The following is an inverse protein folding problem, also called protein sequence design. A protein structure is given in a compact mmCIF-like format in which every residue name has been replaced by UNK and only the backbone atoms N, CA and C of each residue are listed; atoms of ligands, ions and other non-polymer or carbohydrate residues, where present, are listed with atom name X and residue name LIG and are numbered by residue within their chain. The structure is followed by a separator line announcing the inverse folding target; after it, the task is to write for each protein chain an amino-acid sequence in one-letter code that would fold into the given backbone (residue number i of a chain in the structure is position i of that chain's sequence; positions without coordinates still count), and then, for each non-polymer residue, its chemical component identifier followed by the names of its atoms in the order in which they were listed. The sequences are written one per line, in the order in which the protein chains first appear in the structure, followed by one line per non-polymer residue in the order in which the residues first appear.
data_IF_267488261435
#
_entry.id   IF_267488261435
#
_cell.length_a   1.000
_cell.length_b   1.000
_cell.length_c   1.000
_cell.angle_alpha   90.00
_cell.angle_beta   90.00
_cell.angle_gamma   90.00
#
_symmetry.space_group_name_H-M   'P 1'
#
loop_
_entity.id
_entity.type
_entity.pdbx_description
1 polymer ?
#
# COMPACT_ATOMS: atom_id res chain seq x y z
N UNK A 1 11.99 -24.56 -29.04
CA UNK A 1 13.06 -23.77 -27.98
C UNK A 1 12.50 -22.72 -27.22
N UNK A 2 12.06 -22.66 -25.79
CA UNK A 2 11.39 -21.79 -25.22
C UNK A 2 11.95 -20.64 -24.72
N UNK A 3 12.58 -19.57 -25.14
CA UNK A 3 13.31 -18.72 -25.13
C UNK A 3 13.27 -17.78 -23.52
N UNK A 4 13.89 -18.14 -22.51
CA UNK A 4 13.34 -18.26 -21.02
C UNK A 4 14.53 -17.36 -20.95
N UNK A 5 13.78 -15.51 -20.37
CA UNK A 5 13.79 -14.62 -20.04
C UNK A 5 13.83 -14.48 -18.99
N UNK A 6 15.28 -14.47 -17.89
CA UNK A 6 15.76 -14.03 -16.80
C UNK A 6 15.44 -12.96 -16.96
N UNK A 7 14.53 -12.07 -15.79
CA UNK A 7 14.11 -10.79 -15.01
C UNK A 7 14.31 -10.82 -13.85
N UNK A 8 15.92 -10.34 -12.60
CA UNK A 8 16.28 -10.66 -11.58
C UNK A 8 15.94 -11.91 -10.92
N UNK A 9 16.40 -12.67 -11.84
CA UNK A 9 16.70 -14.27 -10.83
C UNK A 9 14.91 -15.14 -11.19
N UNK A 10 14.88 -14.46 -11.50
CA UNK A 10 13.03 -15.51 -11.83
C UNK A 10 12.94 -15.87 -13.37
N UNK A 11 12.25 -16.54 -13.32
CA UNK A 11 11.98 -17.52 -14.70
C UNK A 11 10.41 -17.19 -15.19
N UNK A 12 10.68 -16.22 -16.30
CA UNK A 12 9.38 -16.18 -17.37
C UNK A 12 8.54 -17.06 -17.52
N UNK A 13 7.35 -17.59 -17.38
CA UNK A 13 6.91 -18.81 -18.05
C UNK A 13 5.67 -18.44 -18.59
N UNK A 14 5.00 -19.43 -19.28
CA UNK A 14 3.65 -19.55 -20.29
C UNK A 14 2.64 -20.49 -19.70
N UNK A 15 1.45 -20.19 -19.29
CA UNK A 15 0.34 -21.22 -19.46
C UNK A 15 -0.77 -20.83 -19.67
N UNK A 16 -1.65 -22.13 -20.62
CA UNK A 16 -3.34 -21.54 -20.92
C UNK A 16 -3.95 -21.78 -19.93
N UNK A 17 -4.82 -21.47 -18.69
CA UNK A 17 -5.77 -21.67 -18.31
C UNK A 17 -7.02 -20.39 -18.97
N UNK A 18 -8.12 -21.87 -19.10
CA UNK A 18 -9.65 -21.74 -19.50
C UNK A 18 -9.94 -21.05 -20.82
N UNK A 19 -8.48 -21.47 -21.93
CA UNK A 19 -8.18 -20.34 -23.34
C UNK A 19 -7.43 -19.36 -23.23
N UNK A 20 -7.43 -18.54 -22.09
CA UNK A 20 -6.57 -17.20 -21.84
C UNK A 20 -4.90 -17.60 -21.97
N UNK A 21 -4.03 -17.63 -22.59
CA UNK A 21 -2.96 -17.22 -22.28
C UNK A 21 -2.09 -16.45 -21.66
N UNK A 22 -1.42 -16.46 -20.25
CA UNK A 22 -1.37 -15.95 -19.16
C UNK A 22 0.26 -15.95 -18.64
N UNK A 23 1.15 -14.80 -18.80
CA UNK A 23 2.62 -15.12 -18.38
C UNK A 23 2.99 -15.02 -16.79
N UNK A 24 3.85 -15.98 -16.41
CA UNK A 24 3.77 -15.83 -14.60
C UNK A 24 5.32 -16.17 -14.40
N UNK A 25 5.91 -14.97 -13.34
CA UNK A 25 7.12 -15.39 -13.02
C UNK A 25 7.24 -16.57 -11.81
N UNK A 26 7.95 -17.03 -12.02
CA UNK A 26 8.16 -18.38 -11.06
C UNK A 26 9.53 -17.88 -10.07
N UNK A 27 10.12 -17.96 -9.31
CA UNK A 27 10.83 -18.03 -8.12
C UNK A 27 10.87 -19.57 -7.65
N UNK A 28 12.10 -19.93 -7.93
CA UNK A 28 12.55 -21.25 -6.62
C UNK A 28 13.07 -21.05 -5.92
N UNK A 29 12.87 -21.35 -4.27
CA UNK A 29 12.78 -20.75 -3.19
C UNK A 29 12.56 -22.37 -2.10
N UNK A 30 13.68 -21.90 -1.10
CA UNK A 30 13.41 -22.93 0.35
C UNK A 30 11.58 -22.59 0.70
N UNK A 31 10.94 -22.74 0.62
CA UNK A 31 9.34 -23.08 0.63
C UNK A 31 8.29 -24.52 0.86
N UNK A 32 7.67 -24.30 1.41
CA UNK A 32 6.90 -25.85 1.59
C UNK A 32 5.89 -26.01 1.08
N UNK A 33 5.03 -24.79 0.60
CA UNK A 33 3.98 -24.48 -0.05
C UNK A 33 4.17 -24.09 -1.36
N UNK A 34 3.37 -24.23 -2.52
CA UNK A 34 3.40 -22.86 -3.42
C UNK A 34 2.40 -21.84 -2.69
N UNK A 35 3.13 -20.66 -3.78
CA UNK A 35 2.86 -19.45 -3.46
C UNK A 35 2.16 -19.08 -4.26
N UNK A 36 0.94 -18.26 -4.67
CA UNK A 36 0.25 -17.43 -6.12
C UNK A 36 0.21 -16.08 -5.25
N UNK A 37 1.00 -15.13 -5.87
CA UNK A 37 0.64 -13.71 -5.86
C UNK A 37 0.19 -13.18 -6.96
N UNK A 38 -0.90 -12.30 -7.16
CA UNK A 38 -1.07 -11.58 -8.10
C UNK A 38 -0.81 -10.17 -7.69
N UNK A 39 -0.69 -9.51 -8.75
CA UNK A 39 -0.11 -8.18 -8.56
C UNK A 39 -0.37 -7.54 -9.52
N UNK A 40 -0.73 -5.89 -9.90
CA UNK A 40 -0.61 -4.97 -11.12
C UNK A 40 0.48 -5.67 -12.15
N UNK A 41 1.37 -6.04 -11.86
CA UNK A 41 3.11 -6.39 -12.40
C UNK A 41 2.54 -7.81 -13.07
N UNK A 42 1.92 -8.67 -12.60
CA UNK A 42 1.63 -9.97 -13.10
C UNK A 42 1.35 -11.18 -11.95
N UNK A 43 1.72 -12.06 -12.38
CA UNK A 43 1.64 -13.15 -11.59
C UNK A 43 2.68 -13.69 -10.95
N UNK A 44 3.04 -13.74 -9.94
CA UNK A 44 4.27 -14.33 -9.52
C UNK A 44 4.05 -15.74 -8.69
N UNK A 45 4.61 -16.62 -8.63
CA UNK A 45 4.88 -18.12 -8.13
C UNK A 45 6.03 -18.20 -7.43
N UNK A 46 5.72 -18.81 -6.37
CA UNK A 46 7.01 -19.34 -5.53
C UNK A 46 6.28 -20.45 -5.14
N UNK A 47 7.45 -21.57 -5.37
CA UNK A 47 7.61 -22.93 -5.14
C UNK A 47 8.88 -23.88 -4.42
N UNK A 48 8.80 -24.94 -3.97
CA UNK A 48 10.54 -24.96 -3.71
C UNK A 48 11.06 -25.94 -4.84
N UNK A 49 12.12 -25.84 -4.52
CA UNK A 49 13.20 -26.27 -5.58
C UNK A 49 13.39 -27.83 -6.55
N UNK A 50 12.50 -29.24 -5.77
CA UNK A 50 12.08 -30.31 -6.55
C UNK A 50 10.60 -29.92 -6.44
N UNK A 51 9.64 -28.83 -6.82
CA UNK A 51 8.34 -29.12 -7.09
C UNK A 51 8.03 -28.96 -8.54
N UNK A 52 7.76 -30.43 -9.01
CA UNK A 52 7.77 -30.46 -10.93
C UNK A 52 6.94 -29.16 -11.36
N UNK A 53 7.27 -28.41 -12.82
CA UNK A 53 6.31 -27.50 -13.13
C UNK A 53 5.32 -28.32 -13.36
N UNK A 54 4.78 -28.82 -14.36
CA UNK A 54 3.91 -29.53 -14.22
C UNK A 54 2.28 -29.41 -13.08
N UNK A 55 3.02 -29.73 -12.10
CA UNK A 55 2.78 -29.82 -10.57
C UNK A 55 2.29 -28.37 -9.98
N UNK A 56 3.13 -27.30 -10.79
CA UNK A 56 2.95 -25.76 -10.67
C UNK A 56 1.90 -25.58 -11.62
N UNK A 57 1.99 -25.96 -12.48
CA UNK A 57 0.59 -25.93 -13.48
C UNK A 57 -0.50 -26.29 -13.38
N UNK A 58 -0.83 -27.19 -13.12
CA UNK A 58 -2.20 -28.20 -12.40
C UNK A 58 -2.59 -27.14 -11.31
N UNK A 59 -1.88 -26.76 -10.30
CA UNK A 59 -1.66 -25.73 -9.08
C UNK A 59 -2.71 -24.56 -9.61
N UNK A 60 -1.89 -23.83 -10.48
CA UNK A 60 -2.52 -22.86 -11.52
C UNK A 60 -3.78 -22.87 -11.61
N UNK A 61 -3.79 -24.03 -12.53
CA UNK A 61 -4.84 -24.52 -13.19
C UNK A 61 -6.01 -24.33 -12.17
N UNK A 62 -6.13 -25.16 -11.18
CA UNK A 62 -6.85 -24.92 -9.73
C UNK A 62 -7.47 -23.70 -9.49
N UNK A 63 -6.48 -22.90 -9.24
CA UNK A 63 -6.32 -21.52 -8.80
C UNK A 63 -7.04 -20.44 -10.15
N UNK A 64 -7.52 -21.07 -10.73
CA UNK A 64 -8.02 -20.30 -12.28
C UNK A 64 -8.79 -19.01 -12.28
N UNK A 65 -10.10 -19.20 -11.25
CA UNK A 65 -11.47 -18.54 -11.08
C UNK A 65 -10.45 -17.24 -9.94
N UNK A 66 -9.42 -17.61 -9.04
CA UNK A 66 -8.80 -16.65 -8.06
C UNK A 66 -8.21 -15.84 -9.11
N UNK A 67 -7.20 -16.67 -10.18
CA UNK A 67 -6.38 -15.61 -10.54
C UNK A 67 -6.96 -14.34 -11.75
N UNK A 68 -8.20 -15.33 -12.19
CA UNK A 68 -9.24 -13.99 -12.78
C UNK A 68 -9.80 -12.87 -12.13
N UNK A 69 -9.75 -13.11 -10.92
CA UNK A 69 -11.11 -12.85 -10.24
C UNK A 69 -9.99 -11.50 -9.46
N UNK A 70 -9.02 -11.70 -9.30
CA UNK A 70 -7.33 -11.18 -8.65
C UNK A 70 -7.15 -9.96 -10.00
N UNK A 71 -6.87 -10.28 -11.10
CA UNK A 71 -6.33 -9.60 -12.55
C UNK A 71 -7.67 -9.06 -12.91
N UNK A 72 -8.77 -9.61 -12.88
CA UNK A 72 -10.01 -8.12 -12.90
C UNK A 72 -9.84 -7.60 -12.07
N UNK A 73 -9.72 -7.34 -10.77
CA UNK A 73 -9.71 -6.38 -9.89
C UNK A 73 -8.56 -4.99 -9.81
N UNK A 74 -7.52 -5.55 -10.96
CA UNK A 74 -6.34 -4.96 -10.98
C UNK A 74 -7.07 -3.90 -12.28
N UNK A 75 -7.62 -4.73 -13.33
CA UNK A 75 -7.55 -4.31 -14.85
C UNK A 75 -8.93 -2.74 -14.34
N UNK A 76 -10.18 -3.36 -13.51
CA UNK A 76 -10.70 -2.01 -12.55
C UNK A 76 -10.04 -1.34 -12.04
N UNK A 77 -8.99 -1.03 -11.54
CA UNK A 77 -8.60 0.06 -10.68
C UNK A 77 -8.94 1.22 -11.42
N UNK A 78 -9.38 1.84 -10.34
CA UNK A 78 -9.36 3.47 -10.79
C UNK A 78 -8.26 3.93 -10.72
N UNK A 79 -7.22 3.94 -9.92
CA UNK A 79 -5.56 4.32 -9.74
C UNK A 79 -4.72 3.29 -10.22
N UNK A 80 -3.91 3.75 -10.90
CA UNK A 80 -2.90 3.60 -11.44
C UNK A 80 -1.75 2.62 -10.21
N UNK A 81 -1.13 1.76 -10.07
CA UNK A 81 -0.21 0.97 -9.42
C UNK A 81 1.14 1.98 -8.71
N UNK A 82 1.33 2.33 -8.20
CA UNK A 82 2.84 3.08 -7.87
C UNK A 82 4.23 2.68 -8.14
N UNK A 83 4.86 2.39 -8.66
CA UNK A 83 6.21 1.66 -8.99
C UNK A 83 7.06 1.92 -7.80
N UNK A 84 6.63 3.26 -7.23
CA UNK A 84 7.86 3.53 -6.37
C UNK A 84 9.59 3.68 -6.78
N UNK A 85 9.76 4.01 -7.87
CA UNK A 85 11.36 4.26 -8.19
C UNK A 85 11.54 5.54 -8.51
N UNK A 86 10.31 6.22 -8.35
CA UNK A 86 10.85 8.09 -8.76
C UNK A 86 11.55 8.39 -9.78
N UNK A 87 11.21 7.69 -11.10
CA UNK A 87 11.69 7.98 -12.58
C UNK A 87 11.04 9.19 -12.83
N UNK A 88 11.61 10.15 -14.11
CA UNK A 88 11.28 11.11 -14.19
C UNK A 88 10.24 10.85 -15.07
N UNK A 89 8.53 11.33 -15.31
CA UNK A 89 7.53 11.65 -15.58
C UNK A 89 6.58 10.42 -14.69
N UNK A 90 7.29 9.97 -13.53
CA UNK A 90 6.31 8.99 -12.58
C UNK A 90 5.41 9.40 -11.81
N UNK A 91 4.04 9.02 -11.83
CA UNK A 91 2.92 9.23 -11.02
C UNK A 91 3.49 9.10 -10.08
N UNK A 92 2.68 9.57 -8.76
CA UNK A 92 3.08 9.91 -7.47
C UNK A 92 1.48 10.15 -6.88
N UNK A 93 0.66 9.44 -5.72
CA UNK A 93 -0.25 10.11 -5.50
C UNK A 93 0.47 10.89 -3.69
N UNK A 94 -0.12 11.63 -3.58
CA UNK A 94 0.03 13.11 -2.45
C UNK A 94 -1.15 12.99 -1.62
N UNK A 95 -1.64 12.69 -0.86
CA UNK A 95 -3.11 12.89 -0.20
C UNK A 95 -4.51 12.87 -1.51
N UNK A 96 -4.35 12.16 -2.21
CA UNK A 96 -5.48 11.77 -3.16
C UNK A 96 -5.11 12.15 -4.56
N UNK A 97 -4.25 13.61 -4.94
CA UNK A 97 -3.69 14.51 -5.45
C UNK A 97 -2.53 13.74 -6.58
N UNK A 98 -2.72 13.65 -7.71
CA UNK A 98 -1.51 13.15 -8.63
C UNK A 98 -0.58 14.02 -9.17
N UNK A 99 0.48 13.85 -8.85
CA UNK A 99 1.87 14.26 -8.90
C UNK A 99 2.91 13.71 -10.14
N UNK A 100 3.61 14.00 -11.08
CA UNK A 100 5.15 14.08 -11.97
C UNK A 100 6.25 14.29 -11.08
N UNK A 101 6.77 13.21 -10.98
CA UNK A 101 8.10 13.45 -10.69
C UNK A 101 9.41 14.14 -11.85
N UNK A 102 9.82 14.80 -11.45
CA UNK A 102 10.60 15.68 -12.22
C UNK A 102 12.36 15.61 -11.47
N UNK A 103 12.94 14.96 -12.16
CA UNK A 103 14.51 14.38 -11.91
C UNK A 103 15.15 15.93 -11.89
N UNK A 104 16.20 16.53 -10.86
CA UNK A 104 17.18 17.43 -11.23
C UNK A 104 18.36 16.58 -10.54
N UNK A 105 19.75 17.56 -11.32
CA UNK A 105 21.03 17.26 -10.50
C UNK A 105 21.23 18.09 -9.41
N UNK A 106 21.57 18.19 -7.99
CA UNK A 106 21.43 18.97 -7.27
C UNK A 106 21.73 18.52 -5.70
N UNK A 107 21.60 19.33 -4.59
CA UNK A 107 21.90 19.22 -3.38
C UNK A 107 20.24 18.11 -3.05
N UNK A 108 20.97 16.94 -2.09
CA UNK A 108 19.28 16.40 -2.16
C UNK A 108 18.24 16.74 -1.21
N UNK A 109 17.50 17.06 -2.16
CA UNK A 109 15.73 17.40 -1.87
C UNK A 109 14.63 17.46 -2.67
N UNK A 110 13.61 17.94 -2.10
CA UNK A 110 12.05 17.58 -2.79
C UNK A 110 11.29 19.05 -2.35
N UNK A 111 10.99 18.83 -3.64
CA UNK A 111 9.64 20.32 -3.56
C UNK A 111 8.41 20.02 -4.26
N UNK A 112 7.44 20.82 -3.98
CA UNK A 112 6.14 20.43 -4.99
C UNK A 112 6.23 21.80 -5.62
N UNK A 113 6.30 21.55 -6.76
CA UNK A 113 5.55 22.59 -7.40
C UNK A 113 4.33 22.56 -8.58
N UNK A 114 3.77 22.90 -8.65
CA UNK A 114 2.41 22.87 -8.64
C UNK A 114 2.05 21.19 -8.82
N UNK A 115 1.85 20.80 -9.75
CA UNK A 115 1.57 19.12 -9.94
C UNK A 115 3.17 18.50 -10.36
N UNK A 116 4.23 18.68 -9.87
CA UNK A 116 4.92 18.27 -9.74
C UNK A 116 5.83 17.76 -8.88
N UNK A 117 6.76 16.71 -8.49
CA UNK A 117 7.53 16.50 -7.25
C UNK A 117 8.81 16.99 -7.90
N UNK A 118 9.55 17.94 -7.56
CA UNK A 118 10.84 18.54 -7.67
C UNK A 118 11.80 17.72 -7.07
N UNK A 119 12.73 16.41 -7.48
CA UNK A 119 13.43 15.49 -7.23
C UNK A 119 14.55 15.92 -7.30
N UNK A 120 15.57 16.38 -6.19
CA UNK A 120 17.13 16.78 -6.67
C UNK A 120 17.85 15.91 -6.38
N UNK A 121 18.78 15.52 -6.37
CA UNK A 121 19.83 14.63 -5.93
C UNK A 121 21.36 14.63 -6.48
N UNK A 122 22.48 14.46 -6.05
CA UNK A 122 23.37 14.37 -6.60
C UNK A 122 23.32 13.66 -7.86
N UNK A 123 22.85 12.38 -7.69
CA UNK A 123 22.57 10.94 -9.38
C UNK A 123 21.64 10.42 -9.46
N UNK A 124 21.07 11.34 -10.22
CA UNK A 124 19.55 10.86 -10.46
C UNK A 124 19.37 9.83 -11.08
N UNK A 125 20.29 8.81 -11.23
CA UNK A 125 20.38 7.70 -11.82
C UNK A 125 20.33 6.39 -10.87
N UNK A 126 20.90 6.92 -9.75
CA UNK A 126 20.03 6.41 -8.44
C UNK A 126 19.44 5.86 -7.96
N UNK A 127 18.54 4.92 -7.92
CA UNK A 127 17.28 4.35 -7.89
C UNK A 127 17.19 4.22 -6.22
N UNK A 128 18.41 3.75 -5.54
CA UNK A 128 17.94 3.86 -4.12
C UNK A 128 18.26 5.29 -3.62
N UNK A 129 19.38 5.82 -4.24
CA UNK A 129 19.05 7.32 -3.56
C UNK A 129 17.51 8.11 -3.08
N UNK A 130 17.74 8.07 -4.30
CA UNK A 130 16.04 8.67 -4.91
C UNK A 130 15.29 7.98 -3.88
N UNK A 131 15.07 6.57 -3.96
CA UNK A 131 14.16 6.23 -3.04
C UNK A 131 14.17 6.53 -1.47
N UNK A 132 15.61 6.55 -1.10
CA UNK A 132 15.98 7.38 0.25
C UNK A 132 15.35 8.55 0.76
N UNK A 133 15.82 9.69 -0.65
CA UNK A 133 15.11 10.80 -0.13
C UNK A 133 13.35 11.28 -0.21
N UNK A 134 13.07 10.23 -0.89
CA UNK A 134 11.29 10.53 -1.14
C UNK A 134 10.88 9.98 -0.15
N UNK A 135 10.93 8.91 0.63
CA UNK A 135 10.39 8.33 1.92
C UNK A 135 10.66 8.83 2.83
N UNK A 136 11.86 9.63 2.92
CA UNK A 136 11.97 10.60 4.40
C UNK A 136 11.12 11.83 4.11
N UNK A 137 10.92 12.43 2.84
CA UNK A 137 10.12 13.52 2.68
C UNK A 137 8.44 12.86 2.80
N UNK A 138 8.17 11.60 2.41
CA UNK A 138 6.78 11.33 2.49
C UNK A 138 6.91 10.91 3.97
N UNK A 139 8.07 10.55 4.97
CA UNK A 139 7.61 10.27 6.31
C UNK A 139 7.07 11.43 6.93
N UNK A 140 7.90 12.74 6.85
CA UNK A 140 7.31 13.93 6.98
C UNK A 140 6.14 14.44 7.03
N UNK A 141 5.76 14.82 5.54
CA UNK A 141 4.43 15.04 4.76
C UNK A 141 3.27 13.87 5.69
N UNK A 142 3.66 12.63 5.91
CA UNK A 142 2.76 11.71 6.16
C UNK A 142 2.43 12.01 7.73
N UNK A 143 3.43 12.36 8.74
CA UNK A 143 3.27 12.67 9.96
C UNK A 143 2.29 13.94 10.03
N UNK A 144 2.57 15.03 9.63
CA UNK A 144 1.70 15.88 9.77
C UNK A 144 0.48 15.76 9.13
N UNK A 145 0.48 15.17 8.00
CA UNK A 145 -0.84 14.77 7.49
C UNK A 145 -2.05 14.01 8.50
N UNK A 146 -1.13 13.01 9.23
CA UNK A 146 -2.03 12.01 10.08
C UNK A 146 -1.77 12.94 11.52
N UNK A 147 -1.17 14.21 12.24
CA UNK A 147 -1.62 14.49 13.61
C UNK A 147 -2.61 15.33 13.08
N UNK A 148 -2.47 16.14 11.66
CA UNK A 148 -4.00 16.75 11.86
C UNK A 148 -5.42 16.23 11.60
N UNK A 149 -5.93 15.01 11.52
CA UNK A 149 -6.25 13.86 11.14
C UNK A 149 -6.52 13.27 12.69
N UNK A 150 -6.20 13.27 13.30
CA UNK A 150 -5.95 12.93 14.52
C UNK A 150 -6.43 14.23 15.28
N UNK A 151 -5.91 15.19 15.36
CA UNK A 151 -6.31 16.68 15.80
C UNK A 151 -7.81 17.15 15.50
N UNK A 152 -8.36 16.36 14.38
CA UNK A 152 -9.61 17.16 14.41
C UNK A 152 -11.05 16.11 14.68
N UNK A 153 -10.24 15.12 14.93
CA UNK A 153 -11.65 13.98 15.77
C UNK A 153 -10.91 13.74 17.43
N UNK A 154 -10.12 14.08 17.69
CA UNK A 154 -9.87 14.07 19.22
C UNK A 154 -10.61 14.48 20.43
N UNK A 155 -10.93 15.45 19.98
CA UNK A 155 -11.95 16.47 21.06
C UNK A 155 -13.08 15.84 21.45
N UNK A 156 -13.45 14.73 20.52
CA UNK A 156 -14.69 13.86 20.70
C UNK A 156 -13.98 12.14 21.50
N UNK A 157 -12.88 12.05 21.84
CA UNK A 157 -12.24 10.97 22.93
C UNK A 157 -11.44 11.86 23.74
N UNK A 158 -11.16 12.86 24.07
CA UNK A 158 -10.89 13.60 25.06
C UNK A 158 -11.93 14.19 25.37
N UNK A 159 -13.30 14.46 25.53
CA UNK A 159 -14.72 14.65 26.32
C UNK A 159 -14.84 13.32 27.04
N UNK A 160 -14.31 11.80 26.55
CA UNK A 160 -14.52 10.59 27.19
C UNK A 160 -13.14 10.23 27.99
N UNK A 161 -12.53 11.05 28.40
CA UNK A 161 -11.29 10.51 29.32
C UNK A 161 -10.28 9.72 28.56
N UNK A 162 -10.04 10.23 27.45
CA UNK A 162 -8.79 9.57 26.54
C UNK A 162 -7.51 10.75 26.15
N UNK A 163 -6.42 10.43 27.23
CA UNK A 163 -5.31 11.60 26.85
C UNK A 163 -5.12 10.97 25.41
N UNK A 164 -4.26 12.26 25.26
CA UNK A 164 -3.82 12.04 23.45
C UNK A 164 -2.36 11.10 23.54
N UNK A 165 -2.60 10.50 22.77
CA UNK A 165 -1.88 9.22 22.44
C UNK A 165 -0.53 9.42 22.08
N UNK A 166 1.08 8.77 21.92
CA UNK A 166 1.86 9.06 21.52
C UNK A 166 1.63 8.64 19.70
N UNK A 167 1.55 9.23 18.42
CA UNK A 167 1.48 8.84 17.62
C UNK A 167 2.98 8.74 17.00
N UNK A 168 2.84 7.50 16.05
CA UNK A 168 4.45 6.99 15.47
C UNK A 168 3.84 6.54 14.00
N UNK A 169 4.68 6.47 13.03
CA UNK A 169 4.79 5.97 11.97
C UNK A 169 5.80 4.63 11.52
N UNK A 170 5.18 3.79 10.92
CA UNK A 170 5.89 2.45 10.66
C UNK A 170 5.01 2.24 9.18
N UNK A 171 5.95 1.76 8.17
CA UNK A 171 5.66 0.96 7.03
C UNK A 171 5.24 -0.83 7.41
N UNK A 172 3.62 -0.93 6.87
CA UNK A 172 2.82 -2.13 7.20
C UNK A 172 2.42 -2.69 6.18
N UNK A 173 2.58 -4.07 5.84
CA UNK A 173 1.55 -4.54 4.96
C UNK A 173 0.39 -4.55 4.62
N UNK A 174 -0.30 -5.19 5.81
CA UNK A 174 -1.48 -5.68 5.95
C UNK A 174 -2.50 -4.59 6.40
N UNK A 175 -2.05 -3.63 7.61
CA UNK A 175 -2.99 -2.68 8.21
C UNK A 175 -2.53 -1.01 7.74
N UNK A 176 -3.35 -0.32 8.14
CA UNK A 176 -3.70 1.20 7.98
C UNK A 176 -2.82 2.12 9.29
N UNK A 177 -3.59 1.00 10.67
CA UNK A 177 -2.99 1.58 11.63
C UNK A 177 -3.15 0.62 12.67
N UNK A 178 -2.61 1.02 14.03
CA UNK A 178 -2.45 -0.18 15.01
C UNK A 178 -2.63 0.79 16.13
N UNK A 179 -4.06 0.39 17.04
CA UNK A 179 -3.76 0.91 18.92
C UNK A 179 -3.34 0.17 19.62
N UNK A 180 -2.06 0.60 20.49
CA UNK A 180 -2.08 0.01 21.60
C UNK A 180 -2.73 0.66 22.78
N UNK A 181 -3.51 0.25 23.26
CA UNK A 181 -4.16 0.91 24.53
C UNK A 181 -3.62 0.78 25.84
N UNK A 182 -2.61 -0.10 26.27
CA UNK A 182 -2.07 -0.11 27.62
C UNK A 182 -0.77 0.75 27.43
N UNK A 183 -0.18 0.89 25.77
CA UNK A 183 0.99 1.54 26.33
C UNK A 183 0.42 3.70 25.35
N UNK A 184 -0.79 3.71 25.43
CA UNK A 184 -1.26 4.90 24.92
C UNK A 184 -0.45 5.55 23.43
N UNK A 185 -0.86 4.34 22.76
CA UNK A 185 0.48 4.55 21.59
C UNK A 185 -0.48 4.12 20.45
N UNK A 186 -0.47 4.83 19.07
CA UNK A 186 -1.07 4.73 17.72
C UNK A 186 0.57 4.39 17.08
N UNK A 187 0.16 3.37 15.94
CA UNK A 187 1.45 3.71 14.68
C UNK A 187 0.12 3.55 13.76
N UNK A 188 0.79 4.43 13.15
CA UNK A 188 0.08 4.81 11.26
C UNK A 188 1.02 4.47 10.61
N UNK A 189 0.73 3.57 8.97
CA UNK A 189 0.89 3.47 7.91
C UNK A 189 1.61 4.75 7.46
N UNK A 190 2.62 4.56 7.08
CA UNK A 190 3.52 5.40 6.01
C UNK A 190 2.77 5.72 5.07
N UNK A 191 2.62 4.71 4.06
CA UNK A 191 1.57 4.30 2.92
C UNK A 191 0.35 5.69 2.70
N UNK A 192 -0.24 5.88 4.07
CA UNK A 192 -1.35 6.77 4.23
C UNK A 192 -1.15 8.14 3.53
N UNK A 193 0.48 8.57 3.22
CA UNK A 193 0.85 9.77 2.44
C UNK A 193 -0.04 10.01 1.00
N UNK A 194 0.08 8.59 0.66
CA UNK A 194 -0.62 8.48 -0.74
C UNK A 194 -2.45 8.15 -0.65
N UNK A 195 -2.93 8.42 0.25
CA UNK A 195 -4.26 8.50 0.07
C UNK A 195 -5.14 9.56 0.17
N UNK A 196 -5.85 9.84 0.29
CA UNK A 196 -7.21 11.22 0.68
C UNK A 196 -6.96 11.41 1.96
N UNK A 197 -6.66 12.96 2.16
CA UNK A 197 -7.20 13.64 3.71
C UNK A 197 -8.01 12.59 4.26
N UNK A 198 -9.20 12.61 3.92
CA UNK A 198 -10.75 12.01 4.58
C UNK A 198 -10.56 10.81 4.92
N UNK A 199 -9.65 9.79 4.66
CA UNK A 199 -8.98 8.33 4.66
C UNK A 199 -7.99 8.24 6.05
N UNK A 200 -7.18 9.54 5.96
CA UNK A 200 -6.55 9.66 7.14
C UNK A 200 -7.48 9.51 8.27
N UNK A 201 -8.72 10.33 8.24
CA UNK A 201 -9.44 11.13 9.22
C UNK A 201 -10.24 9.45 9.63
N UNK A 202 -10.62 8.94 8.79
CA UNK A 202 -11.32 7.64 9.13
C UNK A 202 -10.20 6.96 9.87
N UNK A 203 -8.96 6.53 9.67
CA UNK A 203 -8.26 5.77 10.57
C UNK A 203 -7.98 6.72 11.45
N UNK A 204 -7.89 8.24 11.87
CA UNK A 204 -7.41 7.99 12.41
C UNK A 204 -8.71 8.09 14.29
N UNK A 205 -9.67 8.33 13.65
CA UNK A 205 -11.10 7.76 14.69
C UNK A 205 -11.16 5.93 14.80
N UNK A 206 -10.94 5.81 13.80
CA UNK A 206 -10.90 3.99 13.85
C UNK A 206 -10.00 3.80 14.84
N UNK A 207 -8.74 3.85 14.76
CA UNK A 207 -7.19 3.98 16.19
C UNK A 207 -7.93 4.60 17.34
N UNK A 208 -8.26 5.84 17.53
CA UNK A 208 -9.16 6.33 18.42
C UNK A 208 -9.94 5.85 19.17
N UNK A 209 -10.96 5.29 18.34
CA UNK A 209 -12.12 4.21 18.63
C UNK A 209 -11.47 2.80 19.72
N UNK A 210 -10.54 2.36 19.19
CA UNK A 210 -9.88 0.97 19.95
C UNK A 210 -9.48 1.85 21.65
N UNK A 211 -9.21 2.66 21.79
CA UNK A 211 -9.21 3.17 23.27
C UNK A 211 -10.60 3.37 24.17
N UNK A 212 -11.48 3.40 23.62
CA UNK A 212 -12.86 2.69 24.23
C UNK A 212 -13.27 1.39 24.46
N UNK A 213 -13.26 1.01 22.92
CA UNK A 213 -13.70 -0.43 22.34
C UNK A 213 -12.55 -1.27 21.80
N UNK A 214 -11.98 -2.12 22.49
CA UNK A 214 -10.72 -3.31 22.20
C UNK A 214 -10.92 -3.52 20.68
N UNK A 215 -12.10 -4.03 20.85
CA UNK A 215 -12.71 -4.65 19.44
C UNK A 215 -13.68 -4.45 18.37
N UNK A 216 -13.94 -4.78 17.56
CA UNK A 216 -14.87 -4.09 16.31
C UNK A 216 -16.39 -4.84 16.40
N UNK A 217 -16.62 -4.44 17.73
CA UNK A 217 -17.84 -4.90 18.47
C UNK A 217 -18.55 -3.93 17.63
N UNK A 218 -20.25 -3.86 17.92
CA UNK A 218 -21.17 -2.92 17.64
C UNK A 218 -21.22 -1.61 18.20
N UNK A 219 -20.86 -2.18 19.80
CA UNK A 219 -20.20 -0.80 20.42
C UNK A 219 -18.97 -0.13 19.54
N UNK A 220 -18.35 -0.34 19.29
CA UNK A 220 -16.91 0.30 17.99
C UNK A 220 -17.75 1.01 17.14
N UNK A 221 -18.54 0.24 16.11
CA UNK A 221 -19.08 0.48 15.13
C UNK A 221 -20.17 2.01 15.35
N UNK A 222 -20.98 2.37 16.82
CA UNK A 222 -21.60 3.00 17.40
C UNK A 222 -20.83 3.98 17.50
N UNK A 223 -19.71 4.02 18.30
CA UNK A 223 -18.24 5.55 18.83
C UNK A 223 -18.16 5.69 17.32
N UNK A 224 -17.36 4.66 16.53
CA UNK A 224 -17.39 5.43 14.77
C UNK A 224 -18.33 6.03 13.87
N UNK A 225 -19.81 5.83 14.18
CA UNK A 225 -20.45 6.38 13.54
C UNK A 225 -20.60 8.02 14.40
N UNK A 226 -20.89 7.73 15.71
CA UNK A 226 -20.91 9.00 16.76
C UNK A 226 -19.71 10.01 16.23
N UNK A 227 -18.50 9.78 16.34
CA UNK A 227 -17.16 10.75 15.94
C UNK A 227 -17.55 11.17 14.33
N UNK A 228 -17.83 9.65 13.18
CA UNK A 228 -17.50 9.88 11.87
C UNK A 228 -18.97 9.36 10.98
N UNK A 229 -19.74 10.09 10.88
CA UNK A 229 -21.44 9.37 10.88
C UNK A 229 -21.32 9.18 9.16
N UNK A 230 -20.10 9.79 7.96
CA UNK A 230 -19.64 9.35 6.92
C UNK A 230 -18.18 7.98 6.71
N UNK A 231 -18.38 7.52 7.76
CA UNK A 231 -16.70 6.26 7.61
C UNK A 231 -16.90 5.51 7.04
N UNK A 232 -18.50 4.94 6.55
CA UNK A 232 -18.19 3.83 5.69
C UNK A 232 -17.79 4.35 4.48
N UNK A 233 -17.84 5.43 3.88
CA UNK A 233 -17.60 6.01 2.61
C UNK A 233 -16.57 6.03 2.69
N UNK A 234 -15.87 6.61 3.61
CA UNK A 234 -14.18 7.02 3.58
C UNK A 234 -13.45 5.68 3.77
N UNK A 235 -13.93 4.52 4.06
CA UNK A 235 -13.79 3.05 3.95
C UNK A 235 -13.32 2.51 2.94
N UNK A 236 -14.71 2.91 1.99
CA UNK A 236 -14.58 2.17 0.83
C UNK A 236 -13.27 3.19 0.16
N UNK A 237 -13.54 4.15 -0.15
CA UNK A 237 -12.50 5.41 -0.70
C UNK A 237 -11.27 4.65 0.19
N UNK A 238 -10.84 4.72 1.13
CA UNK A 238 -9.36 3.98 1.40
C UNK A 238 -9.20 2.38 0.92
N UNK A 239 -10.09 1.50 1.11
CA UNK A 239 -10.29 0.12 0.22
C UNK A 239 -9.65 0.45 -1.43
N UNK A 240 -10.39 1.41 -2.09
CA UNK A 240 -9.98 1.71 -3.47
C UNK A 240 -8.74 2.24 -3.53
N UNK A 241 -8.45 3.03 -2.93
CA UNK A 241 -6.74 3.21 -2.97
C UNK A 241 -5.79 2.54 -2.33
N UNK A 242 -5.81 1.60 -1.52
CA UNK A 242 -5.33 0.85 -0.62
C UNK A 242 -4.51 -0.07 -2.18
N UNK A 243 -5.82 -0.58 -2.84
CA UNK A 243 -5.12 -1.32 -4.29
C UNK A 243 -4.10 -0.80 -4.88
N UNK A 244 -4.20 0.48 -4.94
CA UNK A 244 -2.83 0.96 -5.57
C UNK A 244 -1.40 1.11 -5.12
N UNK A 245 -1.97 1.33 -3.79
CA UNK A 245 -0.87 1.86 -2.73
C UNK A 245 -0.27 0.92 -2.20
N UNK A 246 -1.01 -0.48 -1.38
CA UNK A 246 0.04 -1.29 -0.93
C UNK A 246 0.24 -2.44 -1.15
N UNK A 247 1.43 -2.27 -1.96
CA UNK A 247 1.69 -3.72 -2.63
C UNK A 247 2.83 -4.37 -1.89
#
# INVERSE_FOLDING_TARGET
MKTKRNICGRQLNRININGADLEYCLERKRVKNINVRIKPEGIFVSAGYKVALEYIERFLISKAEFIFNAMKKYSDMRYSPMKGLYEEGEEVYILGRIYKVTLNRGMNGVRLEQERIMLSCGNPADCALRQRIMNNWFRELCMQAVLKGVDKVYGFFQARGIEYPQISLRRMRARWGSCQPCARRILFNTALIHVPEKCIDYVAAHELAHFLQPDHSKKFYQTLEEVMPDWRERKKLLEEYGRAVII
#
